data_IF_473673891559
#
_entry.id   IF_473673891559
#
_cell.length_a   1.000
_cell.length_b   1.000
_cell.length_c   1.000
_cell.angle_alpha   90.00
_cell.angle_beta   90.00
_cell.angle_gamma   90.00
#
_symmetry.space_group_name_H-M   'P 1'
#
loop_
_entity.id
_entity.type
_entity.pdbx_description
1 polymer ?
#
# COMPACT_ATOMS: atom_id res chain seq x y z
N UNK A 1 -20.81 9.29 -23.69
CA UNK A 1 -19.59 8.38 -23.75
C UNK A 1 -19.86 7.70 -23.04
N UNK A 2 -19.94 6.49 -23.22
CA UNK A 2 -19.62 5.31 -22.20
C UNK A 2 -18.31 5.50 -21.66
N UNK A 3 -18.64 5.14 -19.83
CA UNK A 3 -17.45 5.43 -19.06
C UNK A 3 -16.63 3.97 -19.41
N UNK A 4 -14.94 4.28 -19.09
CA UNK A 4 -14.32 3.02 -19.61
C UNK A 4 -14.09 1.45 -19.17
N UNK A 5 -14.42 0.33 -19.29
CA UNK A 5 -14.32 -0.79 -18.96
C UNK A 5 -13.79 -0.81 -17.34
N UNK A 6 -12.36 -0.08 -17.01
CA UNK A 6 -11.57 -0.61 -15.80
C UNK A 6 -12.56 -0.11 -14.92
N UNK A 7 -13.04 1.80 -15.19
CA UNK A 7 -14.08 2.72 -14.15
C UNK A 7 -15.74 1.89 -13.90
N UNK A 8 -16.13 0.85 -14.49
CA UNK A 8 -17.30 0.64 -14.59
C UNK A 8 -17.23 -0.63 -13.59
N UNK A 9 -15.85 -1.35 -13.50
CA UNK A 9 -15.57 -2.18 -13.00
C UNK A 9 -15.40 -1.91 -11.41
N UNK A 10 -14.24 -0.78 -11.24
CA UNK A 10 -14.20 0.10 -9.90
C UNK A 10 -15.40 0.59 -9.22
N UNK A 11 -16.57 0.84 -9.84
CA UNK A 11 -17.57 1.58 -9.49
C UNK A 11 -18.37 0.22 -8.77
N UNK A 12 -18.75 -0.73 -9.68
CA UNK A 12 -19.50 -2.37 -8.92
C UNK A 12 -18.72 -2.63 -7.80
N UNK A 13 -17.40 -2.86 -7.72
CA UNK A 13 -16.11 -3.14 -6.51
C UNK A 13 -16.63 -2.42 -5.62
N UNK A 14 -16.77 -0.74 -5.40
CA UNK A 14 -16.82 -0.11 -4.38
C UNK A 14 -17.91 0.00 -4.04
N UNK A 15 -19.16 0.12 -4.36
CA UNK A 15 -20.70 -0.76 -3.74
C UNK A 15 -19.85 -1.93 -2.55
N UNK A 16 -19.43 -2.58 -2.57
CA UNK A 16 -19.23 -3.72 -2.00
C UNK A 16 -18.33 -3.93 -0.89
N UNK A 17 -17.11 -3.15 -1.68
CA UNK A 17 -16.12 -2.47 -0.60
C UNK A 17 -16.61 -1.43 0.96
N UNK A 18 -17.39 -0.83 0.24
CA UNK A 18 -18.36 0.08 1.60
C UNK A 18 -19.17 -0.95 2.37
N UNK A 19 -19.43 -2.06 1.96
CA UNK A 19 -20.63 -2.81 2.44
C UNK A 19 -20.05 -3.36 3.46
N UNK A 20 -18.93 -3.90 2.86
CA UNK A 20 -17.92 -4.83 3.84
C UNK A 20 -16.95 -3.91 4.96
N UNK A 21 -16.65 -3.03 4.41
CA UNK A 21 -15.70 -1.94 5.27
C UNK A 21 -16.59 -1.58 6.54
N UNK A 22 -17.59 -1.68 6.90
CA UNK A 22 -18.94 -0.47 7.17
C UNK A 22 -19.13 -1.93 8.37
N UNK A 23 -19.02 -3.27 7.87
CA UNK A 23 -20.00 -4.35 8.83
C UNK A 23 -18.48 -4.41 9.79
N UNK A 24 -19.39 -4.43 11.19
CA UNK A 24 -17.44 -4.75 12.20
C UNK A 24 -17.71 -5.98 12.17
N UNK A 25 -18.22 -7.13 11.80
CA UNK A 25 -18.31 -8.35 11.88
C UNK A 25 -17.41 -9.41 10.65
N UNK A 26 -17.36 -8.25 9.53
CA UNK A 26 -17.38 -9.06 8.08
C UNK A 26 -15.24 -8.57 7.89
N UNK A 27 -14.83 -9.87 8.09
CA UNK A 27 -13.45 -9.99 7.90
C UNK A 27 -12.92 -9.55 6.57
N UNK A 28 -12.17 -7.96 7.01
CA UNK A 28 -11.04 -7.42 6.38
C UNK A 28 -10.14 -7.73 5.57
N UNK A 29 -10.69 -8.94 4.84
CA UNK A 29 -9.50 -9.88 4.46
C UNK A 29 -8.96 -9.80 2.75
N UNK A 30 -9.61 -8.73 2.27
CA UNK A 30 -9.54 -8.47 0.41
C UNK A 30 -8.60 -7.58 -0.07
N UNK A 31 -7.85 -7.81 -0.97
CA UNK A 31 -7.19 -6.73 -1.78
C UNK A 31 -7.44 -6.50 -2.90
N UNK A 32 -7.97 -4.81 -3.26
CA UNK A 32 -8.74 -4.51 -4.31
C UNK A 32 -7.76 -3.56 -4.84
N UNK A 33 -8.22 -3.33 -6.34
CA UNK A 33 -7.59 -1.90 -7.72
C UNK A 33 -9.50 -1.64 -7.62
N UNK A 34 -8.97 -0.02 -7.55
CA UNK A 34 -10.50 0.13 -8.04
C UNK A 34 -10.06 1.40 -8.59
N UNK A 35 -10.50 1.20 -9.76
CA UNK A 35 -9.96 1.66 -11.18
C UNK A 35 -11.41 3.55 -11.05
N UNK A 36 -10.74 4.82 -10.94
CA UNK A 36 -11.14 6.08 -10.49
C UNK A 36 -11.22 6.59 -11.95
N UNK A 37 -12.54 7.77 -12.72
CA UNK A 37 -12.21 8.27 -13.44
C UNK A 37 -10.89 9.35 -13.74
N UNK A 38 -10.84 10.54 -12.24
CA UNK A 38 -9.86 11.35 -12.00
C UNK A 38 -8.75 11.08 -10.58
N UNK A 39 -8.04 12.03 -10.47
CA UNK A 39 -7.56 11.85 -9.18
C UNK A 39 -8.40 12.66 -8.12
N UNK A 40 -9.43 13.67 -8.57
CA UNK A 40 -10.28 14.56 -7.38
C UNK A 40 -11.37 12.92 -7.04
N UNK A 41 -11.63 12.30 -7.70
CA UNK A 41 -13.14 11.00 -7.48
C UNK A 41 -12.02 10.21 -6.67
N UNK A 42 -10.65 9.71 -7.24
CA UNK A 42 -9.88 9.06 -5.84
C UNK A 42 -9.58 9.02 -4.98
N UNK A 43 -9.41 10.87 -4.37
CA UNK A 43 -9.43 11.33 -2.95
C UNK A 43 -10.33 11.27 -2.40
N UNK A 44 -11.50 12.24 -2.91
CA UNK A 44 -13.00 11.81 -2.27
C UNK A 44 -13.48 10.48 -1.92
N UNK A 45 -13.62 9.31 -2.44
CA UNK A 45 -13.55 8.19 -2.27
C UNK A 45 -12.93 7.44 -1.09
N UNK A 46 -11.48 8.03 -1.47
CA UNK A 46 -10.37 7.41 -0.18
C UNK A 46 -11.51 7.65 1.49
N UNK A 47 -11.48 9.49 1.34
CA UNK A 47 -11.77 9.94 2.11
C UNK A 47 -13.35 9.11 2.84
N UNK A 48 -14.69 8.94 1.95
CA UNK A 48 -15.43 7.83 1.98
C UNK A 48 -15.19 6.75 2.78
N UNK A 49 -14.61 5.87 2.15
CA UNK A 49 -13.98 4.41 2.46
C UNK A 49 -13.10 4.53 4.01
N UNK A 50 -12.72 5.73 4.48
CA UNK A 50 -11.88 5.76 5.53
C UNK A 50 -12.53 6.06 6.36
N UNK A 51 -13.81 6.68 6.41
CA UNK A 51 -15.15 6.77 7.66
C UNK A 51 -15.88 5.67 7.40
N UNK A 52 -16.34 5.04 6.22
CA UNK A 52 -16.80 3.45 6.45
C UNK A 52 -16.24 2.43 7.16
N UNK A 53 -14.78 2.32 7.17
CA UNK A 53 -14.11 1.69 7.68
C UNK A 53 -13.90 1.99 9.43
N UNK A 54 -13.75 3.17 9.90
CA UNK A 54 -14.17 3.99 11.16
C UNK A 54 -15.83 3.19 11.45
N UNK A 55 -16.35 3.68 10.77
CA UNK A 55 -17.85 3.43 11.46
C UNK A 55 -17.74 1.72 11.61
N UNK A 56 -17.17 0.96 10.79
CA UNK A 56 -16.94 -0.71 11.35
C UNK A 56 -15.81 -1.01 12.24
N UNK A 57 -15.58 0.25 13.01
CA UNK A 57 -14.65 -0.58 14.09
C UNK A 57 -13.27 -0.70 13.55
N UNK A 58 -12.75 -0.13 12.24
CA UNK A 58 -11.40 -0.82 11.54
C UNK A 58 -10.60 -0.03 11.70
N UNK A 59 -9.15 -0.30 12.00
CA UNK A 59 -8.17 0.98 11.90
C UNK A 59 -7.87 1.08 10.25
N UNK A 60 -7.70 2.29 10.06
CA UNK A 60 -6.75 2.69 8.70
C UNK A 60 -5.61 3.55 9.15
N UNK A 61 -4.61 3.03 7.63
CA UNK A 61 -3.21 3.61 7.51
C UNK A 61 -2.91 4.98 7.12
N UNK A 62 -2.46 5.86 8.30
CA UNK A 62 -2.13 7.17 7.93
C UNK A 62 -1.76 7.19 6.23
N UNK A 63 -0.58 6.57 6.24
CA UNK A 63 0.16 6.74 4.58
C UNK A 63 -1.28 6.74 3.72
N UNK A 64 -1.61 7.64 2.37
CA UNK A 64 -2.72 8.13 1.88
C UNK A 64 -2.37 7.74 0.41
N UNK A 65 -1.20 7.77 0.03
CA UNK A 65 -0.55 7.29 -1.03
C UNK A 65 0.50 6.17 -1.34
N UNK A 66 0.70 5.20 -2.56
CA UNK A 66 1.16 4.22 -3.43
C UNK A 66 2.94 5.19 -2.86
N UNK A 67 2.50 6.06 -3.57
CA UNK A 67 4.08 6.71 -3.53
C UNK A 67 4.65 6.72 -2.32
N UNK A 68 4.20 7.87 -1.40
CA UNK A 68 4.51 7.85 -0.05
C UNK A 68 5.17 6.90 0.36
N UNK A 69 4.29 5.83 0.48
CA UNK A 69 4.44 4.38 1.04
C UNK A 69 5.87 3.55 0.42
N UNK A 70 5.78 3.62 -0.58
CA UNK A 70 6.88 3.21 -1.80
C UNK A 70 8.50 3.95 -1.53
N UNK A 71 8.50 5.06 -1.47
CA UNK A 71 9.61 6.31 -0.94
C UNK A 71 10.11 5.38 0.57
N UNK A 72 9.24 5.74 1.21
CA UNK A 72 10.11 5.30 2.40
C UNK A 72 10.62 4.01 2.29
N UNK A 73 9.67 2.71 2.40
CA UNK A 73 9.91 1.63 1.92
C UNK A 73 11.29 1.50 0.99
N UNK A 74 11.82 1.99 0.09
CA UNK A 74 13.04 2.04 -0.34
C UNK A 74 14.08 2.76 -0.02
N UNK A 75 13.64 3.60 0.87
CA UNK A 75 14.62 4.28 1.90
C UNK A 75 15.10 3.29 2.83
N UNK A 76 14.16 2.60 3.94
CA UNK A 76 14.79 1.44 4.36
C UNK A 76 15.42 0.42 4.08
N UNK A 77 14.75 -0.04 2.66
CA UNK A 77 15.93 -1.29 2.24
C UNK A 77 17.06 -1.04 1.75
N UNK A 78 16.93 0.45 1.25
CA UNK A 78 18.24 0.96 0.76
C UNK A 78 19.81 1.22 2.19
N UNK A 79 18.88 1.45 3.35
CA UNK A 79 19.56 1.60 4.49
C UNK A 79 20.02 -0.21 5.07
N UNK A 80 18.94 -1.07 4.78
CA UNK A 80 19.10 -2.45 5.22
C UNK A 80 20.35 -2.72 4.49
N UNK A 81 20.50 -2.80 3.31
CA UNK A 81 21.66 -2.95 2.79
C UNK A 81 22.72 -2.41 2.85
N UNK A 82 22.78 -1.49 3.15
CA UNK A 82 23.90 -0.38 3.66
C UNK A 82 24.94 -1.21 4.99
N UNK A 83 23.95 -1.53 5.91
CA UNK A 83 23.91 -2.20 7.56
C UNK A 83 24.92 -3.78 6.52
N UNK A 84 24.22 -4.25 5.82
CA UNK A 84 24.44 -5.61 5.63
C UNK A 84 26.11 -5.85 4.63
N UNK A 85 26.44 -4.63 4.08
CA UNK A 85 27.66 -3.90 3.47
C UNK A 85 28.40 -3.83 4.39
N UNK A 86 28.13 -3.01 5.29
CA UNK A 86 28.89 -2.68 6.16
C UNK A 86 29.73 -3.89 7.21
N UNK A 87 28.51 -4.82 7.77
CA UNK A 87 28.22 -6.21 8.54
C UNK A 87 29.95 -6.84 7.69
N UNK A 88 29.49 -6.94 6.73
CA UNK A 88 30.40 -7.65 6.09
C UNK A 88 31.67 -7.66 5.82
N UNK A 89 31.90 -6.15 5.30
CA UNK A 89 33.77 -4.99 5.75
C UNK A 89 34.42 -5.15 6.48
N UNK A 90 33.49 -5.54 7.94
CA UNK A 90 34.49 -5.31 9.17
C UNK A 90 34.51 -6.63 10.18
N UNK A 91 35.96 -7.20 9.92
CA UNK A 91 36.32 -8.41 10.53
C UNK A 91 36.19 -7.96 12.37
N UNK A 92 35.63 -8.71 12.74
CA UNK A 92 35.82 -9.12 14.26
C UNK A 92 36.03 -8.00 15.72
N UNK A 93 36.09 -6.77 15.48
CA UNK A 93 36.15 -6.11 16.93
C UNK A 93 35.41 -4.72 16.51
N UNK A 94 34.35 -5.13 17.38
CA UNK A 94 33.31 -4.36 17.74
C UNK A 94 32.29 -3.93 16.79
N UNK A 95 31.08 -5.15 16.60
CA UNK A 95 29.95 -5.21 15.72
C UNK A 95 29.27 -3.53 16.53
N UNK A 96 28.72 -2.43 15.44
CA UNK A 96 28.13 -1.70 15.86
C UNK A 96 26.68 -2.31 16.11
N UNK A 97 26.04 -1.76 17.34
CA UNK A 97 24.68 -2.45 17.52
C UNK A 97 24.08 -1.65 16.61
N UNK A 98 23.03 -2.51 16.08
CA UNK A 98 21.92 -2.21 15.13
C UNK A 98 21.48 -0.11 15.82
N UNK A 99 21.41 0.17 17.24
CA UNK A 99 21.06 1.22 17.56
C UNK A 99 22.29 2.42 17.24
N UNK A 100 23.49 1.77 16.94
CA UNK A 100 24.55 2.73 16.46
C UNK A 100 25.14 2.73 15.29
N UNK A 101 24.66 1.90 14.58
CA UNK A 101 24.69 1.81 12.91
C UNK A 101 22.89 2.96 12.64
N UNK A 102 22.09 2.78 13.09
CA UNK A 102 20.94 3.57 13.10
C UNK A 102 20.89 4.76 13.63
N UNK A 103 22.19 5.12 14.30
CA UNK A 103 22.56 6.91 14.66
C UNK A 103 22.96 7.26 13.54
N UNK A 104 24.69 6.50 12.71
CA UNK A 104 25.65 6.76 12.15
C UNK A 104 24.75 7.42 10.66
N UNK A 105 23.49 6.70 10.36
CA UNK A 105 23.62 6.25 8.96
C UNK A 105 22.22 7.89 8.56
N UNK A 106 22.37 8.86 9.71
CA UNK A 106 21.15 10.07 9.48
C UNK A 106 20.03 9.24 9.34
N UNK A 107 19.25 8.09 10.02
CA UNK A 107 18.45 7.31 9.50
C UNK A 107 17.14 8.53 9.89
N UNK A 108 16.88 9.32 9.06
CA UNK A 108 15.01 9.28 8.65
C UNK A 108 14.23 8.95 10.08
N UNK A 109 13.68 9.92 10.53
CA UNK A 109 12.71 9.79 10.80
C UNK A 109 12.13 8.56 10.92
N UNK A 110 12.34 8.02 12.72
CA UNK A 110 11.84 7.14 13.66
C UNK A 110 9.74 7.10 12.88
N UNK A 111 9.44 7.97 12.51
CA UNK A 111 8.26 8.74 12.74
C UNK A 111 7.67 7.96 11.22
N UNK A 112 8.81 7.97 10.26
CA UNK A 112 8.50 7.42 8.69
C UNK A 112 8.13 5.66 8.52
N UNK A 113 9.30 4.55 9.73
CA UNK A 113 9.16 3.42 9.89
C UNK A 113 7.84 3.04 10.65
N UNK A 114 7.78 4.33 11.76
CA UNK A 114 6.09 3.91 12.88
C UNK A 114 5.17 3.72 11.46
N UNK A 115 5.51 4.52 10.66
CA UNK A 115 3.88 5.09 9.88
C UNK A 115 4.18 3.66 8.72
N UNK A 116 4.92 3.25 8.34
CA UNK A 116 5.66 1.81 7.56
C UNK A 116 4.48 0.87 8.68
N UNK A 117 5.35 0.71 8.96
CA UNK A 117 4.64 -0.65 10.12
C UNK A 117 3.34 -0.77 10.41
N UNK A 118 2.72 0.63 11.13
CA UNK A 118 1.35 0.92 11.15
C UNK A 118 0.80 0.28 9.81
N UNK A 119 0.85 0.63 8.99
CA UNK A 119 0.17 0.85 7.69
C UNK A 119 0.25 -1.04 7.00
N UNK A 120 1.33 -1.39 7.59
CA UNK A 120 1.21 -2.76 7.56
C UNK A 120 0.19 -3.65 8.32
N UNK A 121 -0.14 -3.23 9.48
CA UNK A 121 -0.56 -3.46 10.56
C UNK A 121 -2.09 -3.53 10.58
N UNK A 122 -2.44 -1.61 10.27
CA UNK A 122 -3.61 -1.56 10.48
C UNK A 122 -4.97 -2.45 9.63
N UNK A 123 -6.24 -2.47 10.15
CA UNK A 123 -7.30 -3.20 9.46
C UNK A 123 -7.15 -2.74 7.60
N UNK A 124 -7.16 -1.96 7.79
CA UNK A 124 -7.41 -1.41 6.11
C UNK A 124 -6.45 -0.52 5.76
N UNK A 125 -6.04 -0.94 5.09
CA UNK A 125 -4.71 0.26 4.39
C UNK A 125 -5.30 0.99 2.63
N UNK A 126 -5.57 2.32 2.87
CA UNK A 126 -6.48 2.84 1.34
C UNK A 126 -4.87 3.66 1.11
N UNK A 127 -5.09 3.24 -0.26
CA UNK A 127 -3.75 3.84 -0.81
C UNK A 127 -4.07 4.52 -2.25
N UNK A 128 -3.98 5.88 -2.35
CA UNK A 128 -4.06 6.10 -3.79
C UNK A 128 -2.72 5.67 -4.83
N UNK A 129 -2.70 5.32 -5.98
CA UNK A 129 -1.90 5.27 -6.90
C UNK A 129 -1.78 6.01 -8.14
N UNK A 130 -1.02 6.34 -8.32
CA UNK A 130 -0.80 6.38 -9.97
C UNK A 130 0.16 5.55 -10.86
N UNK A 131 -0.08 5.44 -11.91
CA UNK A 131 0.69 4.75 -13.46
C UNK A 131 1.85 4.78 -12.80
N UNK A 132 2.59 5.39 -12.46
CA UNK A 132 4.33 5.22 -12.16
C UNK A 132 4.11 4.47 -11.44
N UNK A 133 3.43 4.68 -9.60
CA UNK A 133 3.81 3.42 -8.63
C UNK A 133 3.60 2.22 -9.10
N UNK A 134 2.68 1.68 -10.29
CA UNK A 134 2.21 0.60 -10.14
C UNK A 134 3.49 -0.56 -11.56
N UNK A 135 4.59 0.48 -11.40
CA UNK A 135 5.72 0.13 -12.21
C UNK A 135 6.90 -0.51 -11.25
N UNK A 136 7.99 -1.33 -12.10
CA UNK A 136 9.40 -1.66 -11.48
C UNK A 136 9.09 -1.87 -10.01
N UNK A 137 10.63 -1.46 -9.19
CA UNK A 137 10.12 -1.44 -8.00
C UNK A 137 8.73 -1.12 -7.06
N UNK A 138 8.14 -0.43 -7.44
CA UNK A 138 7.28 0.31 -6.90
C UNK A 138 6.08 -0.98 -6.46
N UNK A 139 5.92 -1.27 -8.04
CA UNK A 139 5.15 -2.76 -8.24
C UNK A 139 5.14 -3.60 -7.20
N UNK A 140 6.25 -3.99 -7.01
CA UNK A 140 7.10 -5.37 -6.36
C UNK A 140 6.98 -5.00 -4.52
N UNK A 141 6.90 -3.58 -4.10
CA UNK A 141 7.19 -3.12 -2.91
C UNK A 141 5.45 -3.12 -2.42
N UNK A 142 4.48 -2.66 -3.66
CA UNK A 142 2.96 -2.88 -3.25
C UNK A 142 2.67 -4.43 -3.34
N UNK A 143 3.12 -4.74 -4.07
CA UNK A 143 2.89 -6.72 -4.41
C UNK A 143 3.05 -7.37 -2.49
N UNK A 144 4.73 -7.22 -2.66
CA UNK A 144 4.71 -7.34 -0.95
C UNK A 144 4.23 -7.28 -0.11
N UNK A 145 3.62 -5.61 0.10
CA UNK A 145 2.72 -5.28 1.11
C UNK A 145 1.65 -5.83 1.16
N UNK A 146 0.94 -6.29 0.38
CA UNK A 146 -0.43 -6.57 -0.18
C UNK A 146 -0.06 -8.50 0.32
N UNK A 147 0.68 -9.23 0.07
CA UNK A 147 1.03 -10.38 0.01
C UNK A 147 1.14 -10.55 1.85
N UNK A 148 1.42 -9.88 2.59
CA UNK A 148 2.06 -9.66 3.74
C UNK A 148 0.77 -9.06 4.76
N UNK A 149 -0.18 -8.58 4.47
CA UNK A 149 -1.06 -7.93 5.05
C UNK A 149 -2.51 -8.85 4.57
N UNK A 150 -2.36 -9.65 3.70
CA UNK A 150 -3.10 -11.12 3.32
C UNK A 150 -3.14 -11.87 3.83
N UNK A 151 -1.86 -12.36 4.45
CA UNK A 151 -1.42 -13.39 5.32
C UNK A 151 -1.91 -13.38 6.81
N UNK A 152 -2.10 -11.45 7.34
CA UNK A 152 -2.43 -10.80 8.19
C UNK A 152 -4.06 -11.24 8.47
N UNK A 153 -4.40 -11.69 7.28
CA UNK A 153 -5.92 -11.52 7.31
C UNK A 153 -6.67 -9.79 7.09
N UNK A 154 -5.60 -8.81 6.93
CA UNK A 154 -5.97 -7.23 6.42
C UNK A 154 -6.44 -6.95 4.70
N UNK A 155 -7.31 -5.81 4.53
CA UNK A 155 -7.79 -5.64 3.60
C UNK A 155 -6.63 -4.12 3.07
N UNK A 156 -6.70 -4.40 2.07
CA UNK A 156 -5.46 -3.99 1.17
C UNK A 156 -6.46 -3.08 0.05
N UNK A 157 -6.64 -1.59 -0.42
CA UNK A 157 -7.47 -1.38 -1.27
C UNK A 157 -6.51 -0.16 -1.65
N UNK A 158 -6.11 -0.12 -3.49
CA UNK A 158 -5.79 0.88 -4.19
C UNK A 158 -6.68 1.17 -4.66
N UNK A 159 -6.54 2.94 -4.86
CA UNK A 159 -7.71 3.84 -5.72
C UNK A 159 -6.57 4.31 -6.90
N UNK A 160 -6.75 3.78 -8.05
CA UNK A 160 -6.19 4.16 -9.34
C UNK A 160 -6.81 5.22 -10.10
N UNK A 161 -6.01 6.28 -10.62
CA UNK A 161 -6.86 7.06 -11.50
C UNK A 161 -6.12 6.67 -12.75
N UNK A 162 -7.02 7.30 -14.08
CA UNK A 162 -6.58 6.99 -15.26
C UNK A 162 -7.51 6.45 -16.10
N UNK A 163 -6.82 5.99 -17.46
CA UNK A 163 -7.49 5.12 -18.20
C UNK A 163 -6.79 3.72 -18.03
N UNK A 164 -7.72 2.80 -19.05
CA UNK A 164 -7.39 1.35 -19.12
C UNK A 164 -6.24 0.93 -19.47
N UNK A 165 -6.21 1.91 -20.47
CA UNK A 165 -4.80 2.00 -21.56
C UNK A 165 -3.31 2.35 -20.41
N UNK A 166 -3.40 3.13 -19.28
CA UNK A 166 -2.49 3.36 -18.22
C UNK A 166 -2.16 2.02 -17.56
N UNK A 167 -3.14 1.14 -17.16
CA UNK A 167 -3.02 0.20 -15.98
C UNK A 167 -2.90 -1.27 -16.94
N UNK A 168 -3.42 -1.50 -18.43
CA UNK A 168 -3.38 -2.61 -18.96
C UNK A 168 -1.39 -3.46 -18.93
N UNK A 169 -0.70 -2.67 -18.91
CA UNK A 169 0.86 -3.25 -18.73
C UNK A 169 1.21 -3.69 -17.04
N UNK A 170 0.30 -3.39 -16.71
CA UNK A 170 0.33 -3.69 -14.46
C UNK A 170 -0.61 -4.73 -14.38
N UNK A 171 -2.19 -4.48 -14.38
CA UNK A 171 -2.65 -5.81 -14.45
C UNK A 171 -2.90 -6.95 -14.51
N UNK A 172 -2.17 -7.34 -15.63
CA UNK A 172 -1.58 -8.61 -15.03
C UNK A 172 -1.23 -9.43 -13.98
N UNK A 173 0.20 -8.74 -13.50
CA UNK A 173 0.47 -8.78 -12.30
C UNK A 173 -0.19 -8.82 -10.90
N UNK A 174 -1.19 -7.87 -11.04
CA UNK A 174 -1.98 -7.31 -9.78
C UNK A 174 -3.47 -8.51 -9.99
N UNK A 175 -3.84 -8.74 -11.36
CA UNK A 175 -5.29 -8.97 -11.48
C UNK A 175 -5.78 -10.39 -10.31
N UNK A 176 -4.63 -11.17 -10.51
CA UNK A 176 -5.32 -12.39 -9.80
C UNK A 176 -5.41 -11.97 -7.91
N UNK A 177 -4.78 -10.94 -7.77
CA UNK A 177 -4.78 -10.89 -6.49
C UNK A 177 -5.97 -9.75 -5.95
N UNK A 178 -6.53 -8.82 -6.79
CA UNK A 178 -6.72 -7.13 -6.96
C UNK A 178 -8.84 -7.73 -7.05
N UNK A 179 -8.81 -8.48 -8.22
CA UNK A 179 -9.61 -8.41 -9.23
C UNK A 179 -10.29 -9.96 -9.22
N UNK A 180 -9.76 -10.96 -7.94
CA UNK A 180 -10.64 -11.86 -7.51
C UNK A 180 -11.73 -11.74 -7.03
N UNK A 181 -12.62 -11.78 -6.96
CA UNK A 181 -13.84 -12.72 -7.06
C UNK A 181 -14.77 -12.59 -7.78
#
# INVERSE_FOLDING_TARGET
MSPDPIHRKGRKTLAKVYDSLSDPEEAADRSRIIGLPTKKEAHDIRNELTAAAWAGGKSVSRIRTAKEYISIAESFFRKLRAIKNAEQRTPQTGIPTLRELLRDTRVTNLDECERMIETARADTAILLVGRKDLRGRGARILLTLNETRLKMGKTTILLAHGTEKDYKAVLPAYKPKFYRR
#
